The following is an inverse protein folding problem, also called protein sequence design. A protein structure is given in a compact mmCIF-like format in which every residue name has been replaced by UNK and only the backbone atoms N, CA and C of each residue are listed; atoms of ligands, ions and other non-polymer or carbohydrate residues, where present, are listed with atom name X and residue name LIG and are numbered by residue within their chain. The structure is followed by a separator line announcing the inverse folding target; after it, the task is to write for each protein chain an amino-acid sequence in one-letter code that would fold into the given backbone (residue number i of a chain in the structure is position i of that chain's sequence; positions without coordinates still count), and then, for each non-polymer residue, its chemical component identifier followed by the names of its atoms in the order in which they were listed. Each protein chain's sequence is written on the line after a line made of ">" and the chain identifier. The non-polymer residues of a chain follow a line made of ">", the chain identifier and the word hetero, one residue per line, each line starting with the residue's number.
data_IF_933183096014
#
_entry.id   IF_933183096014
#
_cell.length_a   1.000
_cell.length_b   1.000
_cell.length_c   1.000
_cell.angle_alpha   90.00
_cell.angle_beta   90.00
_cell.angle_gamma   90.00
#
_symmetry.space_group_name_H-M   'P 1'
#
loop_
_entity.id
_entity.type
_entity.pdbx_description
1 polymer ?
#
# COMPACT_ATOMS: atom_id res chain seq x y z
N UNK A 1 6.61 3.58 22.27
CA UNK A 1 5.61 4.63 22.07
C UNK A 1 4.14 3.55 22.73
N UNK A 2 3.27 4.06 23.20
CA UNK A 2 2.16 3.15 23.42
C UNK A 2 1.57 2.63 22.18
N UNK A 3 0.85 1.29 22.53
CA UNK A 3 -0.04 0.96 21.50
C UNK A 3 -1.31 2.09 21.33
N UNK A 4 -1.24 2.49 19.94
CA UNK A 4 -2.56 2.85 19.71
C UNK A 4 -3.97 2.08 19.18
N UNK A 5 -5.31 2.90 19.27
CA UNK A 5 -6.18 2.10 18.16
C UNK A 5 -5.96 1.87 17.19
N UNK A 6 -6.26 0.57 16.40
CA UNK A 6 -5.98 1.06 14.79
C UNK A 6 -7.34 1.11 13.86
N UNK A 7 -7.15 0.98 12.72
CA UNK A 7 -8.45 1.44 11.79
C UNK A 7 -7.95 0.50 10.58
N UNK A 8 -8.95 0.19 10.42
CA UNK A 8 -8.93 -0.84 8.95
C UNK A 8 -10.35 -0.60 8.10
N UNK A 9 -10.30 -0.27 6.70
CA UNK A 9 -11.17 -0.91 5.94
C UNK A 9 -11.58 -2.66 5.70
N UNK A 10 -13.09 -2.63 6.33
CA UNK A 10 -13.51 -4.12 6.17
C UNK A 10 -14.67 -4.19 5.00
N UNK A 11 -15.67 -5.57 5.23
CA UNK A 11 -17.05 -5.70 4.92
C UNK A 11 -18.14 -5.36 5.97
N UNK A 12 -19.26 -5.83 5.71
CA UNK A 12 -20.44 -5.83 6.58
C UNK A 12 -19.94 -6.14 8.20
N UNK A 13 -19.38 -7.42 8.02
CA UNK A 13 -19.37 -8.20 9.37
C UNK A 13 -17.74 -8.37 9.62
N UNK A 14 -16.87 -7.88 8.90
CA UNK A 14 -15.38 -8.17 9.77
C UNK A 14 -14.64 -6.76 9.12
N UNK A 15 -13.30 -6.64 9.72
CA UNK A 15 -12.11 -5.77 9.46
C UNK A 15 -11.72 -7.05 8.46
N UNK A 16 -11.59 -7.86 8.31
CA UNK A 16 -11.02 -8.57 7.37
C UNK A 16 -9.15 -8.78 7.12
N UNK A 17 -8.99 -9.07 9.01
CA UNK A 17 -7.74 -9.28 8.66
C UNK A 17 -6.82 -10.46 8.62
N UNK A 18 -7.60 -11.58 8.49
CA UNK A 18 -7.62 -12.99 7.96
C UNK A 18 -7.92 -13.00 6.65
N UNK A 19 -8.00 -12.01 5.62
CA UNK A 19 -7.93 -11.80 4.51
C UNK A 19 -6.23 -11.74 3.69
N UNK A 20 -5.80 -13.18 4.21
CA UNK A 20 -4.09 -13.15 3.19
C UNK A 20 -4.20 -13.30 1.78
N UNK A 21 -3.02 -12.79 1.81
CA UNK A 21 -2.27 -11.95 0.26
C UNK A 21 -0.86 -12.06 0.42
N UNK A 22 -0.32 -13.10 -0.71
CA UNK A 22 1.01 -13.30 -0.21
C UNK A 22 1.97 -12.20 -0.57
N UNK A 23 1.66 -10.80 -1.48
CA UNK A 23 1.85 -9.48 -1.74
C UNK A 23 2.06 -9.05 -0.64
N UNK A 24 1.32 -9.28 0.69
CA UNK A 24 1.69 -8.40 1.99
C UNK A 24 2.46 -8.83 2.87
N UNK A 25 3.53 -9.83 2.24
CA UNK A 25 4.38 -10.41 3.34
C UNK A 25 6.03 -10.95 2.71
N UNK A 26 6.40 -11.10 3.54
CA UNK A 26 7.62 -11.89 2.71
C UNK A 26 7.72 -13.27 3.46
N UNK A 27 8.09 -14.53 2.12
CA UNK A 27 8.72 -15.96 3.22
C UNK A 27 10.13 -15.87 3.43
N UNK A 28 10.21 -16.93 4.14
CA UNK A 28 11.29 -17.47 3.64
C UNK A 28 11.62 -18.81 2.94
N UNK A 29 12.85 -19.68 2.47
CA UNK A 29 13.27 -20.71 2.06
C UNK A 29 12.37 -22.01 2.14
N UNK A 30 11.50 -21.90 3.32
CA UNK A 30 10.47 -23.18 3.57
C UNK A 30 8.96 -22.20 3.13
N UNK A 31 8.72 -21.82 2.85
CA UNK A 31 7.52 -20.47 2.80
C UNK A 31 6.82 -20.56 4.17
N UNK A 32 7.61 -20.09 5.18
CA UNK A 32 6.88 -19.66 6.35
C UNK A 32 6.66 -17.83 6.36
N UNK A 33 6.33 -17.50 7.01
CA UNK A 33 6.55 -15.78 6.91
C UNK A 33 7.71 -15.00 7.81
N UNK A 34 8.37 -14.50 6.95
CA UNK A 34 9.28 -14.04 7.90
C UNK A 34 9.15 -13.07 8.98
N UNK A 35 9.20 -13.02 10.16
CA UNK A 35 9.26 -12.29 11.36
C UNK A 35 9.20 -10.52 11.11
N UNK A 36 8.20 -9.70 11.71
CA UNK A 36 8.58 -8.34 11.20
C UNK A 36 9.06 -7.63 9.71
N UNK A 37 8.47 -8.86 8.82
CA UNK A 37 8.36 -8.43 7.69
C UNK A 37 6.58 -8.57 6.95
N UNK A 38 6.30 -7.30 6.22
CA UNK A 38 4.98 -7.35 5.87
C UNK A 38 4.03 -6.98 7.07
N UNK A 39 3.13 -7.48 6.62
CA UNK A 39 1.71 -7.54 7.44
C UNK A 39 0.59 -6.68 6.97
N UNK A 40 -0.54 -7.10 7.69
CA UNK A 40 -1.95 -6.68 7.31
C UNK A 40 -1.67 -4.74 7.73
N UNK A 41 -2.41 -3.68 6.44
CA UNK A 41 -2.33 -2.34 7.05
C UNK A 41 -3.35 -1.96 7.29
N UNK A 42 -2.93 -1.11 8.52
CA UNK A 42 -3.95 -0.78 9.46
C UNK A 42 -3.68 1.08 9.95
N UNK A 43 -4.68 1.98 10.48
CA UNK A 43 -3.90 3.53 10.54
C UNK A 43 -4.48 3.81 11.53
N UNK A 44 -3.69 4.44 12.14
CA UNK A 44 -4.01 5.46 13.18
C UNK A 44 -5.38 6.10 13.58
N UNK A 45 -5.93 6.63 12.71
CA UNK A 45 -6.87 7.49 12.17
C UNK A 45 -7.37 7.23 11.50
N UNK A 46 -8.77 7.45 12.05
CA UNK A 46 -10.31 7.04 10.58
C UNK A 46 -10.15 7.71 9.73
N UNK A 47 -9.49 8.58 9.63
CA UNK A 47 -9.62 9.72 8.83
C UNK A 47 -8.44 9.34 7.41
N UNK A 48 -7.86 8.51 7.86
CA UNK A 48 -6.40 7.98 7.11
C UNK A 48 -7.36 7.16 5.46
N UNK A 49 -8.76 6.41 6.09
CA UNK A 49 -9.65 5.54 5.09
C UNK A 49 -10.06 6.05 4.55
N UNK A 50 -9.94 5.63 3.28
CA UNK A 50 -10.52 6.26 1.73
C UNK A 50 -12.08 6.11 2.44
N UNK A 51 -12.68 5.35 2.49
CA UNK A 51 -13.76 5.15 3.19
C UNK A 51 -14.19 4.70 4.75
N UNK A 52 -15.35 5.15 5.12
CA UNK A 52 -15.45 4.83 6.51
C UNK A 52 -16.68 3.91 6.50
N UNK A 53 -17.24 3.77 5.13
CA UNK A 53 -18.10 3.16 4.74
C UNK A 53 -18.55 1.54 6.00
N UNK A 54 -17.65 0.76 5.89
CA UNK A 54 -17.07 -0.48 6.86
C UNK A 54 -16.12 0.00 7.06
N UNK A 55 -15.87 0.45 8.26
CA UNK A 55 -14.69 1.41 8.95
C UNK A 55 -14.74 0.07 10.51
N UNK A 56 -13.50 -0.34 10.68
CA UNK A 56 -13.55 -0.84 12.09
C UNK A 56 -12.22 -0.63 12.48
N UNK A 57 -12.38 -0.95 14.06
CA UNK A 57 -11.48 -0.48 15.10
C UNK A 57 -10.99 -1.48 15.76
N UNK A 58 -9.42 -1.61 15.82
CA UNK A 58 -9.19 -2.68 17.09
C UNK A 58 -8.81 -1.85 18.26
N UNK A 59 -9.07 -1.67 19.35
CA UNK A 59 -8.66 -1.06 20.51
C UNK A 59 -7.10 -1.08 20.86
N UNK A 60 -6.51 -0.37 21.23
CA UNK A 60 -4.90 -0.16 21.62
C UNK A 60 -4.92 -1.23 22.83
N UNK A 61 -5.86 -1.59 23.65
CA UNK A 61 -5.81 -2.68 24.68
C UNK A 61 -6.59 -4.29 24.44
N UNK A 62 -6.98 -4.47 23.20
CA UNK A 62 -7.17 -5.87 22.78
C UNK A 62 -5.88 -6.89 22.71
N UNK A 63 -6.22 -7.97 23.28
CA UNK A 63 -4.98 -8.90 23.09
C UNK A 63 -4.60 -9.12 21.66
N UNK A 64 -3.31 -8.92 21.31
CA UNK A 64 -2.98 -9.39 20.23
C UNK A 64 -2.54 -10.79 20.18
N UNK A 65 -2.54 -11.77 21.13
CA UNK A 65 -2.05 -13.16 20.88
C UNK A 65 -0.55 -13.45 20.55
N UNK A 66 -0.05 -14.77 21.21
CA UNK A 66 1.13 -14.88 20.69
C UNK A 66 1.36 -14.44 19.15
N UNK A 67 2.97 -14.30 18.96
CA UNK A 67 3.45 -14.25 17.60
C UNK A 67 2.67 -13.10 16.51
N UNK A 68 2.23 -12.14 16.97
CA UNK A 68 1.25 -10.81 16.36
C UNK A 68 1.68 -9.75 17.28
N UNK A 69 2.05 -8.98 16.12
CA UNK A 69 2.13 -7.63 16.72
C UNK A 69 2.17 -6.78 15.89
N UNK A 70 1.41 -5.17 16.41
CA UNK A 70 1.70 -3.76 15.60
C UNK A 70 2.27 -3.30 15.85
N UNK A 71 2.89 -2.66 14.82
CA UNK A 71 3.96 -1.77 14.33
C UNK A 71 3.85 -0.84 13.74
N UNK A 72 4.01 0.51 14.38
CA UNK A 72 4.19 1.81 13.16
C UNK A 72 5.35 1.53 12.70
N UNK A 73 5.16 1.61 11.45
CA UNK A 73 6.31 1.63 9.98
C UNK A 73 6.23 2.82 9.36
N UNK A 74 5.45 4.08 9.51
CA UNK A 74 5.14 4.87 8.92
C UNK A 74 4.11 5.87 9.20
N UNK A 75 4.17 6.73 10.12
CA UNK A 75 3.19 7.81 10.35
C UNK A 75 2.30 7.84 10.56
N UNK A 76 1.11 7.35 10.34
CA UNK A 76 0.10 6.88 10.72
C UNK A 76 -0.52 5.75 9.83
N UNK A 77 0.47 5.24 8.81
CA UNK A 77 0.31 3.85 8.88
C UNK A 77 0.72 2.64 9.93
N UNK A 78 0.07 1.80 10.27
CA UNK A 78 0.22 0.45 11.65
C UNK A 78 -0.01 -0.23 10.29
N UNK A 79 1.02 -1.59 10.82
CA UNK A 79 1.03 -2.68 10.11
C UNK A 79 1.20 -3.79 11.67
N UNK A 80 0.04 -4.91 11.44
CA UNK A 80 -0.12 -5.95 12.21
C UNK A 80 0.61 -7.33 10.91
N UNK A 81 1.60 -7.55 12.03
CA UNK A 81 2.67 -8.52 11.66
C UNK A 81 2.75 -9.49 12.06
N UNK A 82 3.76 -10.57 11.75
CA UNK A 82 4.10 -11.68 12.47
C UNK A 82 5.54 -11.07 13.15
N UNK A 83 5.48 -11.76 14.70
CA UNK A 83 6.61 -11.32 15.22
C UNK A 83 7.63 -12.49 15.74
N UNK A 84 7.39 -13.57 15.10
CA UNK A 84 7.65 -14.92 15.31
C UNK A 84 7.36 -15.54 13.64
N UNK A 85 8.42 -16.71 13.40
CA UNK A 85 8.60 -17.61 12.07
C UNK A 85 7.00 -18.22 12.32
N UNK A 86 6.26 -18.39 11.82
CA UNK A 86 4.69 -19.16 11.81
C UNK A 86 4.19 -19.19 10.39
N UNK A 87 3.67 -20.61 9.74
CA UNK A 87 3.21 -21.01 8.51
C UNK A 87 1.91 -19.90 8.21
N UNK A 88 1.15 -19.53 7.31
CA UNK A 88 0.12 -19.04 6.50
C UNK A 88 -1.33 -19.63 7.15
N UNK A 89 -1.20 -20.62 7.98
CA UNK A 89 -2.85 -21.14 7.59
C UNK A 89 -2.79 -20.93 9.36
N UNK A 90 -1.54 -20.79 10.48
CA UNK A 90 -1.34 -20.33 11.92
C UNK A 90 -1.80 -18.76 11.69
N UNK A 91 -0.97 -17.88 10.92
CA UNK A 91 -1.40 -16.67 10.49
C UNK A 91 -2.87 -16.32 10.07
N UNK A 92 -3.06 -17.11 9.61
CA UNK A 92 -5.08 -16.80 9.29
C UNK A 92 -5.66 -17.20 10.33
N UNK A 93 -5.32 -18.37 11.33
CA UNK A 93 -5.95 -18.82 12.10
C UNK A 93 -6.53 -17.47 13.10
N UNK A 94 -4.97 -16.44 13.48
CA UNK A 94 -4.43 -15.77 14.78
C UNK A 94 -5.41 -14.40 14.12
N UNK A 95 -5.26 -14.07 12.91
CA UNK A 95 -6.14 -13.10 12.15
C UNK A 95 -7.42 -13.22 12.53
N UNK A 96 -7.75 -14.23 11.90
CA UNK A 96 -9.65 -15.20 12.48
C UNK A 96 -9.88 -14.69 14.03
N UNK A 97 -8.82 -14.75 14.76
CA UNK A 97 -9.50 -14.64 16.29
C UNK A 97 -8.85 -13.54 16.57
N UNK A 98 -8.28 -11.91 15.86
CA UNK A 98 -8.14 -10.92 16.31
C UNK A 98 -9.58 -10.21 15.80
N UNK A 99 -10.40 -10.26 14.74
CA UNK A 99 -11.38 -9.89 14.29
C UNK A 99 -12.43 -9.73 14.78
N UNK A 100 -12.29 -11.21 15.85
CA UNK A 100 -13.58 -11.01 16.77
C UNK A 100 -13.51 -9.56 17.95
N UNK A 101 -12.27 -9.06 17.70
CA UNK A 101 -11.95 -8.15 18.91
C UNK A 101 -12.02 -6.75 18.52
N UNK A 102 -12.25 -6.55 17.24
CA UNK A 102 -12.62 -5.42 16.20
C UNK A 102 -13.71 -5.17 16.54
N UNK A 103 -14.29 -3.74 16.71
CA UNK A 103 -15.67 -3.11 16.28
C UNK A 103 -15.55 -2.28 15.15
N UNK A 104 -16.86 -2.80 14.66
CA UNK A 104 -17.53 -1.96 14.16
C UNK A 104 -17.54 0.00 14.34
N UNK A 105 -16.52 0.69 13.46
CA UNK A 105 -17.04 2.10 13.84
C UNK A 105 -18.64 2.62 13.04
N UNK A 106 -18.87 3.40 14.05
CA UNK A 106 -20.28 3.82 13.97
C UNK A 106 -20.22 4.86 12.37
N UNK A 107 -20.69 4.89 11.41
CA UNK A 107 -20.37 5.96 10.11
C UNK A 107 -20.75 7.58 11.03
N UNK A 108 -19.52 8.43 10.78
CA UNK A 108 -19.78 9.38 10.99
C UNK A 108 -20.69 10.06 9.67
N UNK A 109 -21.53 10.54 9.75
CA UNK A 109 -21.70 11.62 8.51
C UNK A 109 -21.11 12.24 8.29
N UNK A 110 -21.11 12.15 6.75
CA UNK A 110 -20.23 12.62 5.36
C UNK A 110 -20.03 14.31 5.53
N UNK A 111 -21.11 14.92 6.81
CA UNK A 111 -21.07 16.53 6.37
C UNK A 111 -20.09 17.03 7.38
N UNK A 112 -18.97 16.40 8.61
CA UNK A 112 -18.54 16.84 9.35
C UNK A 112 -16.86 15.80 9.54
N UNK A 113 -16.58 15.51 8.42
CA UNK A 113 -15.13 14.93 8.18
C UNK A 113 -14.62 15.82 6.50
N UNK A 114 -14.68 16.78 6.79
CA UNK A 114 -13.67 17.58 5.83
C UNK A 114 -12.45 16.41 5.56
N UNK A 115 -12.27 16.00 4.77
CA UNK A 115 -11.40 14.41 4.22
C UNK A 115 -10.66 15.52 3.41
N UNK A 116 -9.37 16.07 4.35
CA UNK A 116 -8.59 16.69 3.44
C UNK A 116 -7.51 15.25 3.57
N UNK A 117 -7.26 14.54 2.08
CA UNK A 117 -6.12 13.55 1.57
C UNK A 117 -4.95 14.47 1.63
N UNK A 118 -4.18 14.46 2.60
CA UNK A 118 -2.97 14.73 2.52
C UNK A 118 -1.89 14.21 1.82
N UNK A 119 -2.53 13.58 1.20
CA UNK A 119 -1.38 13.35 0.34
C UNK A 119 -1.81 14.05 -1.42
N UNK A 120 -0.64 14.56 -1.39
CA UNK A 120 0.12 15.37 -2.42
C UNK A 120 -0.41 15.25 -3.73
N UNK A 121 -1.42 16.05 -4.86
CA UNK A 121 -1.78 16.20 -5.97
C UNK A 121 -0.59 16.42 -6.69
N UNK A 122 0.39 16.71 -6.68
CA UNK A 122 1.76 16.59 -7.07
C UNK A 122 3.14 17.10 -6.40
N UNK A 123 4.26 16.42 -7.03
CA UNK A 123 5.10 16.60 -6.21
C UNK A 123 5.46 17.83 -6.35
N UNK A 124 6.47 18.19 -5.20
CA UNK A 124 7.57 19.33 -5.22
C UNK A 124 8.90 18.82 -4.98
N UNK A 125 9.29 17.42 -4.92
CA UNK A 125 10.44 16.99 -4.21
C UNK A 125 11.61 17.84 -5.74
N UNK A 126 12.77 17.75 -5.08
CA UNK A 126 13.84 18.13 -5.93
C UNK A 126 14.28 16.79 -7.23
N UNK A 127 14.75 15.92 -6.87
CA UNK A 127 15.07 14.70 -7.53
C UNK A 127 14.02 14.24 -8.30
N UNK A 128 14.18 14.17 -9.57
CA UNK A 128 13.34 14.11 -11.04
C UNK A 128 12.79 12.58 -10.74
N UNK A 129 13.34 11.66 -10.44
CA UNK A 129 12.80 10.31 -10.53
C UNK A 129 11.99 10.22 -9.28
N UNK A 130 12.47 10.53 -8.04
CA UNK A 130 11.27 10.61 -7.00
C UNK A 130 9.87 11.21 -7.27
N UNK A 131 9.85 12.50 -7.67
CA UNK A 131 8.63 13.25 -8.36
C UNK A 131 7.82 12.25 -8.98
N UNK A 132 8.82 11.66 -10.27
CA UNK A 132 7.68 10.95 -10.89
C UNK A 132 6.65 9.65 -10.23
N UNK A 133 7.73 9.27 -9.62
CA UNK A 133 6.96 7.72 -8.40
C UNK A 133 5.81 8.60 -7.86
N UNK A 134 6.34 9.74 -7.00
CA UNK A 134 5.26 9.94 -6.28
C UNK A 134 4.05 10.54 -6.87
N UNK A 135 3.90 10.91 -8.13
CA UNK A 135 3.19 11.80 -8.46
C UNK A 135 2.17 10.42 -9.75
N UNK A 136 2.66 8.89 -9.60
CA UNK A 136 2.18 8.56 -10.19
C UNK A 136 1.27 7.14 -8.99
N UNK A 137 2.04 7.68 -7.89
CA UNK A 137 1.44 7.08 -7.01
C UNK A 137 0.00 8.07 -6.13
N UNK A 138 0.34 8.80 -6.36
CA UNK A 138 -0.90 10.21 -5.80
C UNK A 138 -2.17 9.97 -6.70
N UNK A 139 -1.78 9.76 -8.25
CA UNK A 139 -2.88 9.60 -9.50
C UNK A 139 -3.35 8.78 -9.21
N UNK A 140 -3.16 7.49 -8.80
CA UNK A 140 -3.54 5.93 -8.85
C UNK A 140 -4.56 6.42 -7.28
N UNK A 141 -4.13 6.96 -6.37
CA UNK A 141 -4.78 6.96 -5.02
C UNK A 141 -5.73 8.08 -5.40
N UNK A 142 -5.69 8.97 -5.87
CA UNK A 142 -6.77 9.83 -5.79
C UNK A 142 -7.88 9.70 -7.04
N UNK A 143 -7.32 9.37 -7.97
CA UNK A 143 -8.36 8.43 -8.99
C UNK A 143 -8.69 7.34 -8.93
N UNK A 144 -8.64 6.37 -7.84
CA UNK A 144 -8.43 5.21 -7.05
C UNK A 144 -8.75 4.17 -8.81
N UNK A 145 -7.56 4.42 -9.34
CA UNK A 145 -7.29 3.63 -11.00
C UNK A 145 -7.49 2.45 -10.40
N UNK A 146 -8.04 1.28 -10.49
CA UNK A 146 -8.44 -0.21 -10.87
C UNK A 146 -6.96 -1.04 -10.74
N UNK A 147 -6.80 -1.45 -9.44
CA UNK A 147 -5.44 -2.31 -9.57
C UNK A 147 -6.55 -3.43 -9.32
N UNK A 148 -5.66 -5.19 -9.60
CA UNK A 148 -6.44 -6.06 -9.19
C UNK A 148 -6.27 -6.56 -7.61
N UNK A 149 -7.44 -7.17 -7.31
CA UNK A 149 -7.26 -7.14 -5.58
C UNK A 149 -6.71 -6.33 -4.79
N UNK A 150 -7.03 -5.17 -4.87
CA UNK A 150 -6.87 -4.07 -4.13
C UNK A 150 -8.34 -2.94 -3.54
N UNK A 151 -8.23 -2.99 -2.06
CA UNK A 151 -9.34 -2.52 -1.46
C UNK A 151 -9.17 -0.75 -0.86
N UNK A 152 -9.62 -0.52 -0.17
CA UNK A 152 -9.26 0.85 0.09
C UNK A 152 -7.83 0.99 1.20
N UNK A 153 -7.80 0.25 1.87
CA UNK A 153 -6.48 -0.39 2.31
C UNK A 153 -5.36 0.35 1.90
N UNK A 154 -5.48 -0.69 0.71
CA UNK A 154 -4.42 -0.75 -0.10
C UNK A 154 -3.96 1.13 -0.72
N UNK A 155 -4.96 1.86 -1.10
CA UNK A 155 -5.31 2.83 -2.11
C UNK A 155 -4.76 3.71 -0.34
N UNK A 156 -5.12 3.44 0.65
CA UNK A 156 -4.35 4.57 1.29
C UNK A 156 -3.60 3.96 2.13
N UNK A 157 -2.69 3.01 1.76
CA UNK A 157 -1.30 2.62 2.13
C UNK A 157 -0.26 3.26 0.86
N UNK A 158 -0.56 3.56 -0.28
CA UNK A 158 -0.17 3.74 -1.29
C UNK A 158 0.13 6.06 -0.80
N UNK A 159 -0.92 6.10 -0.54
CA UNK A 159 -0.94 7.75 0.00
C UNK A 159 -0.10 7.92 0.87
N UNK A 160 0.31 7.24 2.25
CA UNK A 160 1.30 6.97 2.77
C UNK A 160 2.47 6.85 2.35
N UNK A 161 2.37 6.26 1.11
CA UNK A 161 3.91 6.01 0.24
C UNK A 161 4.59 6.83 -0.47
N UNK A 162 3.38 7.78 -1.56
CA UNK A 162 3.92 8.89 -1.72
C UNK A 162 4.01 10.19 -0.97
N UNK A 163 3.33 10.18 0.45
CA UNK A 163 3.38 11.04 1.09
C UNK A 163 5.04 11.27 1.85
N UNK A 164 5.76 10.16 2.32
CA UNK A 164 6.94 9.99 2.84
C UNK A 164 8.13 9.62 1.99
N UNK A 165 7.53 9.50 0.66
CA UNK A 165 8.60 9.77 -0.42
C UNK A 165 8.77 11.15 -0.82
N UNK A 166 7.84 12.17 -0.70
CA UNK A 166 7.91 13.60 -0.56
C UNK A 166 9.03 14.30 0.73
N UNK A 167 8.76 13.67 1.69
CA UNK A 167 9.32 14.43 3.13
C UNK A 167 10.45 13.69 3.39
N UNK A 168 11.30 12.47 2.12
CA UNK A 168 12.01 12.10 2.66
C UNK A 168 12.28 11.24 3.61
N UNK A 169 11.05 11.04 4.16
CA UNK A 169 11.05 9.51 5.11
C UNK A 169 11.05 8.25 4.27
N UNK A 170 11.21 8.17 3.03
CA UNK A 170 11.33 6.96 2.09
C UNK A 170 12.16 7.56 1.14
N UNK A 171 13.89 6.50 1.28
CA UNK A 171 14.12 6.36 -0.23
C UNK A 171 13.49 6.01 -1.15
N UNK A 172 13.51 6.41 -2.46
CA UNK A 172 13.43 5.52 -3.70
C UNK A 172 14.07 4.49 -3.80
N UNK A 173 15.49 4.17 -3.18
CA UNK A 173 16.05 2.86 -3.18
C UNK A 173 15.58 2.30 -2.48
N UNK A 174 14.62 2.21 -1.64
CA UNK A 174 13.91 0.80 -0.72
C UNK A 174 13.02 0.78 -1.44
N UNK A 175 12.17 1.54 -1.94
CA UNK A 175 10.80 0.97 -3.39
C UNK A 175 11.37 0.71 -4.33
N UNK A 176 12.58 0.64 -4.80
CA UNK A 176 12.92 0.44 -6.51
C UNK A 176 12.86 -1.14 -6.21
N UNK A 177 12.86 -1.61 -7.04
CA UNK A 177 12.99 -3.47 -7.52
C UNK A 177 14.27 -4.03 -7.33
N UNK A 178 14.37 -4.85 -6.20
CA UNK A 178 15.89 -5.57 -6.27
C UNK A 178 15.80 -6.74 -6.27
N UNK A 179 16.76 -7.28 -7.43
CA UNK A 179 16.97 -8.73 -7.49
C UNK A 179 17.69 -9.26 -6.09
N UNK A 180 17.22 -9.80 -5.39
CA UNK A 180 18.21 -10.38 -4.12
C UNK A 180 17.11 -11.58 -3.39
N UNK A 181 18.19 -12.14 -2.76
CA UNK A 181 18.07 -13.45 -1.93
C UNK A 181 16.85 -13.38 -0.62
N UNK A 182 16.27 -11.94 -0.28
CA UNK A 182 15.59 -11.97 0.37
C UNK A 182 14.56 -11.77 -0.21
N UNK A 183 13.79 -11.91 -1.14
CA UNK A 183 12.60 -11.64 -1.86
C UNK A 183 11.92 -9.92 -1.43
N UNK A 184 11.28 -10.00 -2.04
CA UNK A 184 10.21 -8.26 -2.38
C UNK A 184 9.50 -7.94 -0.58
N UNK A 185 9.95 -6.48 -0.68
CA UNK A 185 9.23 -6.10 0.27
C UNK A 185 7.79 -5.60 0.19
N UNK A 186 6.94 -5.55 0.70
CA UNK A 186 5.43 -5.30 0.39
C UNK A 186 5.31 -3.54 -0.35
N UNK A 187 6.42 -2.58 -0.03
CA UNK A 187 6.55 -1.41 -0.52
C UNK A 187 6.84 -1.50 -1.92
N UNK A 188 7.89 -2.06 -2.48
CA UNK A 188 8.37 -2.30 -3.85
C UNK A 188 7.49 -3.09 -4.54
N UNK A 189 6.29 -3.84 -3.76
CA UNK A 189 5.05 -4.94 -4.88
C UNK A 189 4.45 -3.59 -5.04
N UNK A 190 3.87 -2.81 -3.59
CA UNK A 190 2.40 -2.10 -4.00
C UNK A 190 2.71 -0.87 -5.00
N UNK A 191 4.59 -0.41 -4.76
CA UNK A 191 5.09 0.93 -6.10
C UNK A 191 4.84 -0.05 -7.18
N UNK A 192 5.44 -0.79 -7.46
CA UNK A 192 5.36 -1.48 -8.99
C UNK A 192 3.95 -1.78 -9.45
N UNK A 193 3.22 -2.23 -8.46
CA UNK A 193 1.72 -2.80 -9.27
C UNK A 193 0.93 -1.01 -9.69
N UNK A 194 1.03 0.12 -8.64
CA UNK A 194 0.58 1.32 -8.81
C UNK A 194 0.80 1.93 -10.01
N UNK A 195 2.59 1.99 -9.87
CA UNK A 195 3.07 2.47 -10.85
C UNK A 195 2.70 1.70 -12.81
N UNK A 196 2.48 0.59 -12.86
CA UNK A 196 1.88 -0.09 -13.97
C UNK A 196 1.02 0.31 -13.70
N UNK A 197 -0.50 0.39 -13.51
CA UNK A 197 -1.85 0.97 -13.35
C UNK A 197 -1.85 2.30 -13.56
N UNK A 198 -1.18 3.49 -13.45
CA UNK A 198 -0.54 4.78 -13.75
C UNK A 198 -0.48 4.43 -15.21
N UNK A 199 0.90 3.98 -15.47
CA UNK A 199 1.33 3.84 -17.08
C UNK A 199 -0.13 3.67 -17.82
N UNK A 200 -0.41 2.17 -17.70
CA UNK A 200 -1.32 1.82 -18.34
C UNK A 200 -2.48 3.05 -18.82
N UNK A 201 -3.07 3.47 -17.55
CA UNK A 201 -4.25 4.20 -17.81
C UNK A 201 -3.95 5.82 -18.40
N UNK A 202 -2.23 5.90 -18.26
CA UNK A 202 -1.69 7.28 -19.35
C UNK A 202 -2.12 7.20 -20.59
N UNK A 203 -1.43 5.78 -20.86
CA UNK A 203 -1.03 5.25 -22.08
C UNK A 203 -2.46 4.91 -22.83
N UNK A 204 -3.55 4.35 -22.27
CA UNK A 204 -5.00 4.49 -23.11
C UNK A 204 -5.44 6.27 -23.12
N UNK A 205 -5.14 6.81 -22.13
CA UNK A 205 -5.56 8.94 -22.28
C UNK A 205 -4.92 9.27 -23.32
N UNK A 206 -3.39 8.81 -23.62
CA UNK A 206 -2.64 9.22 -24.92
C UNK A 206 -3.52 9.02 -26.36
N UNK A 207 -3.56 7.74 -26.14
CA UNK A 207 -3.69 7.19 -27.40
C UNK A 207 -5.08 7.23 -27.72
N UNK A 208 -6.29 7.62 -26.89
CA UNK A 208 -8.11 8.14 -27.37
C UNK A 208 -7.79 9.42 -28.10
N UNK A 209 -6.80 10.72 -27.38
CA UNK A 209 -6.56 11.90 -28.08
C UNK A 209 -5.72 11.76 -28.89
N UNK A 210 -5.51 10.96 -29.95
CA UNK A 210 -4.53 10.58 -31.36
C UNK A 210 -3.40 11.76 -31.57
N UNK A 211 -2.93 11.90 -30.19
CA UNK A 211 -1.75 13.24 -30.72
C UNK A 211 -0.30 12.76 -29.72
N UNK A 212 0.27 12.52 -31.54
CA UNK A 212 1.55 12.07 -31.23
C UNK A 212 2.75 12.55 -30.61
N UNK A 213 2.92 13.75 -30.20
CA UNK A 213 3.60 14.34 -29.46
C UNK A 213 3.53 13.91 -27.74
N UNK A 214 1.96 14.25 -27.63
CA UNK A 214 1.51 13.66 -26.06
C UNK A 214 2.23 12.19 -26.07
N UNK A 215 1.98 11.24 -26.56
CA UNK A 215 2.12 9.94 -26.92
C UNK A 215 4.12 9.54 -26.54
N UNK A 216 4.51 10.55 -27.37
CA UNK A 216 5.81 10.48 -27.15
C UNK A 216 6.99 11.35 -25.89
N UNK A 217 6.11 12.40 -25.67
CA UNK A 217 6.71 12.75 -24.09
C UNK A 217 6.15 11.95 -22.85
N UNK A 218 4.71 11.18 -23.01
CA UNK A 218 4.58 10.07 -22.15
C UNK A 218 5.35 8.83 -22.02
N UNK A 219 5.88 8.52 -23.64
CA UNK A 219 6.97 7.20 -23.50
C UNK A 219 8.01 7.67 -23.00
N UNK A 220 8.41 8.94 -23.16
CA UNK A 220 9.79 9.48 -22.14
C UNK A 220 9.33 9.08 -20.41
N UNK A 221 8.24 9.75 -19.69
CA UNK A 221 7.91 9.49 -18.93
C UNK A 221 8.03 8.37 -18.27
N UNK A 222 7.40 6.88 -19.05
CA UNK A 222 7.38 5.69 -19.05
C UNK A 222 8.75 5.39 -18.88
N UNK A 223 9.94 6.09 -19.77
CA UNK A 223 11.63 5.50 -19.33
C UNK A 223 11.80 5.73 -18.16
N UNK A 224 11.30 6.61 -17.68
CA UNK A 224 11.99 7.45 -16.44
C UNK A 224 11.36 6.44 -15.31
N UNK A 225 10.04 6.31 -15.23
CA UNK A 225 9.46 5.51 -14.45
C UNK A 225 9.39 3.88 -14.21
N UNK A 226 10.26 3.41 -15.64
CA UNK A 226 10.62 1.88 -15.54
C UNK A 226 12.39 1.98 -14.75
N UNK A 227 12.96 3.20 -15.43
CA UNK A 227 14.60 3.23 -14.42
C UNK A 227 14.42 3.21 -12.98
N UNK A 228 13.66 4.16 -12.40
CA UNK A 228 13.15 4.57 -10.97
C UNK A 228 13.20 3.40 -10.26
N UNK A 229 12.35 2.33 -10.98
CA UNK A 229 11.84 0.81 -9.87
C UNK A 229 12.25 -0.11 -10.66
N UNK A 230 13.80 -0.45 -11.11
CA UNK A 230 14.08 -1.27 -11.98
C UNK A 230 13.48 -2.08 -12.53
N UNK A 231 12.50 -1.71 -13.56
CA UNK A 231 11.49 -2.59 -14.46
C UNK A 231 12.01 -3.53 -14.92
N UNK A 232 13.17 -3.51 -15.27
CA UNK A 232 14.08 -4.45 -16.21
C UNK A 232 14.63 -5.70 -15.31
N UNK A 233 14.36 -5.69 -13.72
CA UNK A 233 15.01 -6.56 -12.89
C UNK A 233 13.87 -7.83 -13.70
N UNK A 234 14.31 -9.03 -13.45
CA UNK A 234 13.49 -10.65 -13.16
C UNK A 234 12.30 -10.13 -12.06
N UNK A 235 11.18 -10.68 -12.35
CA UNK A 235 9.60 -10.86 -11.65
C UNK A 235 9.26 -9.26 -10.81
N UNK A 236 9.67 -8.43 -11.42
CA UNK A 236 9.12 -7.16 -11.36
C UNK A 236 7.60 -6.74 -12.15
N UNK A 237 6.68 -6.71 -11.35
CA UNK A 237 5.32 -6.52 -11.27
C UNK A 237 5.02 -5.52 -12.87
N UNK A 238 6.07 -4.51 -12.86
CA UNK A 238 6.10 -3.49 -13.56
C UNK A 238 6.15 -4.21 -15.12
N UNK A 239 7.05 -5.00 -15.11
CA UNK A 239 7.69 -5.87 -16.51
C UNK A 239 6.84 -6.32 -17.38
N UNK A 240 5.05 -6.72 -16.54
CA UNK A 240 4.11 -7.74 -17.26
C UNK A 240 3.20 -7.18 -17.24
N UNK A 241 3.01 -4.92 -16.78
CA UNK A 241 1.96 -4.39 -17.42
C UNK A 241 2.06 -2.88 -18.46
N UNK A 242 2.83 -3.54 -18.86
CA UNK A 242 3.65 -2.43 -20.06
C UNK A 242 3.86 -2.63 -21.56
N UNK A 243 3.37 -4.22 -21.66
CA UNK A 243 3.41 -4.91 -22.80
C UNK A 243 2.18 -4.39 -23.48
#
# INVERSE_FOLDING_TARGET
>A
MARVDVFRSGNASSPRFDNFRDKDFTFDAQGNLVPHKGGVSTFGRLQDLPSTKNAWRLPSTAPLGTGVEIFNDRDTHWSIRPSVTQTKDQWIAKMATLNTKATKVAQVAAADAERVSTVLRESKHDDKLTRFVINALADVHHKQLPVSDWDDNDYAYIGILAGALERGDLALDEVRWKNGSGGHTKEQYFVAEAVGVHIKAQNNAAKAKQDEDEEADWMNDVAVLRVALGANEEENPLRKLII
#
